data_IF_877579651258
#
_entry.id   IF_877579651258
#
_cell.length_a   1.000
_cell.length_b   1.000
_cell.length_c   1.000
_cell.angle_alpha   90.00
_cell.angle_beta   90.00
_cell.angle_gamma   90.00
#
_symmetry.space_group_name_H-M   'P 1'
#
loop_
_entity.id
_entity.type
_entity.pdbx_description
1 polymer ?
#
# COMPACT_ATOMS: atom_id res chain seq x y z
N UNK A 1 0.93 18.85 23.10
CA UNK A 1 1.16 18.15 22.51
C UNK A 1 2.17 16.97 22.97
N UNK A 2 2.17 15.89 22.71
CA UNK A 2 3.29 14.69 23.35
C UNK A 2 4.48 14.90 22.32
N UNK A 3 5.72 15.13 22.80
CA UNK A 3 6.88 15.39 21.96
C UNK A 3 7.18 13.76 21.01
N UNK A 4 7.14 13.36 21.22
CA UNK A 4 7.10 11.16 21.33
C UNK A 4 6.03 11.59 19.44
N UNK A 5 4.96 12.34 19.74
CA UNK A 5 4.00 12.08 18.47
C UNK A 5 4.82 12.91 17.44
N UNK A 6 5.71 14.30 17.70
CA UNK A 6 6.60 15.01 16.49
C UNK A 6 7.69 14.17 16.28
N UNK A 7 8.15 13.54 16.77
CA UNK A 7 9.72 12.95 16.75
C UNK A 7 9.18 11.57 15.77
N UNK A 8 8.24 10.93 15.71
CA UNK A 8 7.66 9.50 15.50
C UNK A 8 6.81 9.51 14.16
N UNK A 9 6.23 10.94 13.52
CA UNK A 9 5.74 11.47 12.84
C UNK A 9 5.14 10.51 11.76
N UNK A 10 6.05 10.12 10.97
CA UNK A 10 6.11 9.41 9.40
C UNK A 10 6.20 7.65 10.34
N UNK A 11 7.04 7.22 11.23
CA UNK A 11 6.64 6.38 11.43
C UNK A 11 5.59 5.63 11.80
N UNK A 12 4.52 6.24 12.89
CA UNK A 12 3.30 6.37 13.57
C UNK A 12 2.34 6.35 12.14
N UNK A 13 2.14 7.49 11.36
CA UNK A 13 1.64 7.29 9.88
C UNK A 13 1.59 6.00 9.02
N UNK A 14 2.64 6.01 8.93
CA UNK A 14 3.23 4.24 8.00
C UNK A 14 2.38 2.76 8.88
N UNK A 15 2.31 2.56 10.35
CA UNK A 15 1.63 1.43 11.22
C UNK A 15 0.35 1.99 11.11
N UNK A 16 0.34 2.93 10.99
CA UNK A 16 -1.57 3.47 10.84
C UNK A 16 -2.03 3.39 9.41
N UNK A 17 -1.33 3.47 8.63
CA UNK A 17 -1.89 2.76 7.06
C UNK A 17 -1.54 1.12 6.79
N UNK A 18 -0.94 0.74 7.67
CA UNK A 18 -0.64 -0.58 7.64
C UNK A 18 -1.97 -1.36 8.20
N UNK A 19 -2.36 -0.85 9.40
CA UNK A 19 -3.72 -1.34 10.29
C UNK A 19 -4.78 -0.93 9.47
N UNK A 20 -5.07 0.14 8.56
CA UNK A 20 -6.52 -0.08 7.72
C UNK A 20 -6.51 -0.67 6.51
N UNK A 21 -5.17 -0.85 6.05
CA UNK A 21 -5.15 -1.94 4.81
C UNK A 21 -5.44 -3.20 5.30
N UNK A 22 -4.90 -3.66 6.38
CA UNK A 22 -5.18 -5.14 7.09
C UNK A 22 -6.50 -5.39 7.48
N UNK A 23 -7.42 -3.95 7.73
CA UNK A 23 -8.59 -4.20 7.78
C UNK A 23 -9.29 -4.57 6.18
N UNK A 24 -8.99 -3.53 5.28
CA UNK A 24 -9.27 -3.20 4.17
C UNK A 24 -9.31 -4.46 3.32
N UNK A 25 -8.02 -5.19 3.71
CA UNK A 25 -7.67 -6.52 2.80
C UNK A 25 -8.63 -7.60 3.39
N UNK A 26 -9.24 -7.79 4.14
CA UNK A 26 -10.33 -8.90 4.56
C UNK A 26 -11.62 -8.42 3.10
N UNK A 27 -11.70 -7.01 3.63
CA UNK A 27 -13.15 -6.72 2.52
C UNK A 27 -12.46 -7.06 0.77
N UNK A 28 -11.66 -6.58 0.33
CA UNK A 28 -11.05 -6.78 -1.18
C UNK A 28 -10.78 -7.61 -1.44
N UNK A 29 -10.41 -8.91 -0.39
CA UNK A 29 -10.52 -10.34 -1.04
C UNK A 29 -12.09 -10.81 -1.44
N UNK A 30 -13.19 -10.47 -0.65
CA UNK A 30 -14.47 -11.05 -1.41
C UNK A 30 -14.80 -9.41 -2.39
N UNK A 31 -14.23 -8.56 -2.34
CA UNK A 31 -14.98 -7.67 -3.95
C UNK A 31 -14.19 -8.07 -5.09
N UNK A 32 -12.83 -8.94 -4.92
CA UNK A 32 -12.09 -8.97 -5.87
C UNK A 32 -12.52 -10.29 -6.29
N UNK A 33 -13.33 -11.38 -5.89
CA UNK A 33 -13.94 -12.13 -6.53
C UNK A 33 -15.14 -12.01 -7.53
N UNK A 34 -15.23 -10.88 -7.74
CA UNK A 34 -16.89 -10.32 -8.55
C UNK A 34 -16.28 -9.10 -9.30
N UNK A 35 -15.45 -8.51 -9.16
CA UNK A 35 -14.49 -7.18 -9.80
C UNK A 35 -13.65 -7.87 -10.01
N UNK A 36 -13.03 -6.90 -11.77
CA UNK A 36 -11.67 -7.29 -12.31
C UNK A 36 -10.82 -6.44 -11.14
N UNK A 37 -9.28 -6.70 -11.05
CA UNK A 37 -8.25 -5.57 -10.86
C UNK A 37 -8.53 -4.78 -11.11
N UNK A 38 -8.95 -3.86 -12.35
CA UNK A 38 -8.63 -2.65 -13.19
C UNK A 38 -9.88 -2.08 -12.32
N UNK A 39 -11.20 -2.72 -12.98
CA UNK A 39 -12.75 -2.15 -12.42
C UNK A 39 -12.18 -1.42 -10.43
N UNK A 40 -11.79 -2.72 -9.53
CA UNK A 40 -11.51 -2.05 -8.26
C UNK A 40 -10.87 -1.40 -7.97
N UNK A 41 -9.62 -1.19 -8.69
CA UNK A 41 -8.92 -0.23 -8.39
C UNK A 41 -9.29 1.27 -8.94
N UNK A 42 -9.90 1.10 -10.05
CA UNK A 42 -10.42 2.53 -10.44
C UNK A 42 -11.20 3.30 -9.75
N UNK A 43 -12.30 2.49 -9.59
CA UNK A 43 -13.53 2.44 -8.44
C UNK A 43 -12.92 3.05 -7.37
N UNK A 44 -12.27 2.23 -6.38
CA UNK A 44 -12.32 2.78 -4.91
C UNK A 44 -10.48 3.95 -5.19
N UNK A 45 -10.05 4.17 -6.02
CA UNK A 45 -9.24 5.56 -6.57
C UNK A 45 -9.94 6.73 -6.82
N UNK A 46 -11.01 6.15 -7.60
CA UNK A 46 -11.92 7.75 -8.02
C UNK A 46 -12.98 8.27 -7.17
N UNK A 47 -13.67 7.03 -5.92
CA UNK A 47 -13.95 8.10 -4.68
C UNK A 47 -12.70 8.09 -3.71
N UNK A 48 -11.48 7.65 -3.77
CA UNK A 48 -10.85 8.43 -2.74
C UNK A 48 -10.57 10.13 -3.44
N UNK A 49 -10.43 10.41 -4.88
CA UNK A 49 -9.72 11.66 -5.08
C UNK A 49 -11.07 12.27 -5.05
N UNK A 50 -12.71 11.70 -4.84
CA UNK A 50 -13.94 12.64 -4.81
C UNK A 50 -13.37 13.36 -3.17
N UNK A 51 -13.07 12.56 -2.56
CA UNK A 51 -13.20 12.59 -0.86
C UNK A 51 -11.27 13.84 -0.48
N UNK A 52 -10.97 13.64 -1.40
CA UNK A 52 -9.49 14.29 -1.26
C UNK A 52 -9.83 15.81 -1.86
N UNK A 53 -10.72 15.98 -2.88
CA UNK A 53 -10.89 16.82 -3.52
C UNK A 53 -11.96 17.85 -2.44
N UNK A 54 -12.87 17.07 -1.64
CA UNK A 54 -13.42 17.48 -0.82
C UNK A 54 -13.37 18.21 0.46
N UNK A 55 -11.89 17.51 0.46
CA UNK A 55 -11.07 17.54 1.39
C UNK A 55 -10.26 18.64 1.66
N UNK A 56 -9.61 18.75 0.72
CA UNK A 56 -8.80 20.34 0.16
C UNK A 56 -9.73 21.18 0.00
N UNK A 57 -10.87 21.27 -0.44
CA UNK A 57 -11.70 22.17 -0.39
C UNK A 57 -12.52 22.88 0.89
N UNK A 58 -12.55 21.80 2.02
CA UNK A 58 -13.07 22.32 2.98
C UNK A 58 -12.08 22.77 4.01
N UNK A 59 -11.19 22.60 3.78
CA UNK A 59 -9.55 22.92 4.38
C UNK A 59 -9.01 24.12 4.11
N UNK A 60 -9.64 24.53 3.18
CA UNK A 60 -8.70 25.90 2.04
C UNK A 60 -7.36 25.41 1.79
N UNK A 61 -6.97 24.50 1.25
CA UNK A 61 -5.46 24.03 1.31
C UNK A 61 -5.13 24.14 -0.16
N UNK A 62 -4.87 25.95 -0.37
CA UNK A 62 -4.62 25.89 -1.75
C UNK A 62 -3.04 25.53 -2.64
N UNK A 63 -3.35 24.60 -3.30
CA UNK A 63 -2.22 24.03 -3.74
C UNK A 63 -0.80 25.04 -3.88
N UNK A 64 -0.18 24.84 -3.11
CA UNK A 64 1.23 25.20 -2.78
C UNK A 64 2.01 25.00 -4.30
N UNK A 65 2.66 25.69 -3.92
CA UNK A 65 3.65 26.19 -5.43
C UNK A 65 4.48 25.15 -5.59
N UNK A 66 3.63 24.12 -6.92
CA UNK A 66 4.12 23.05 -7.14
C UNK A 66 5.62 22.92 -8.11
N UNK A 67 6.55 22.70 -7.78
CA UNK A 67 7.65 22.59 -9.14
C UNK A 67 6.98 21.93 -10.15
N UNK A 68 7.51 22.21 -11.41
CA UNK A 68 6.90 21.33 -12.07
C UNK A 68 8.00 19.86 -11.74
N UNK A 69 8.97 20.11 -11.54
CA UNK A 69 10.18 18.73 -11.58
C UNK A 69 8.94 17.67 -10.21
N UNK A 70 8.27 18.15 -8.77
CA UNK A 70 7.76 17.63 -8.22
C UNK A 70 6.10 16.86 -8.88
N UNK A 71 5.68 17.55 -9.38
CA UNK A 71 4.53 17.06 -10.16
C UNK A 71 4.67 16.17 -11.50
N UNK A 72 5.81 16.03 -11.75
CA UNK A 72 6.26 14.91 -12.66
C UNK A 72 6.56 13.98 -12.05
N UNK A 73 7.57 13.82 -10.74
CA UNK A 73 7.41 12.86 -9.62
C UNK A 73 6.20 12.17 -9.40
N UNK A 74 5.46 13.28 -9.00
CA UNK A 74 4.44 12.39 -8.24
C UNK A 74 3.48 11.62 -9.29
N UNK A 75 3.45 12.15 -10.72
CA UNK A 75 2.54 11.74 -11.53
C UNK A 75 2.95 10.44 -12.22
N UNK A 76 4.48 10.31 -12.11
CA UNK A 76 5.41 9.36 -12.33
C UNK A 76 4.96 7.97 -11.09
N UNK A 77 5.66 8.51 -9.80
CA UNK A 77 4.88 7.85 -8.88
C UNK A 77 3.82 7.53 -8.66
N UNK A 78 2.21 8.22 -9.28
CA UNK A 78 1.31 7.18 -9.14
C UNK A 78 0.89 6.51 -10.32
N UNK A 79 1.16 6.78 -11.67
CA UNK A 79 0.80 6.34 -12.76
C UNK A 79 1.84 4.67 -12.56
N UNK A 80 3.33 4.50 -11.79
CA UNK A 80 3.31 3.47 -11.35
C UNK A 80 2.66 2.55 -10.27
N UNK A 81 2.82 3.50 -9.27
CA UNK A 81 2.22 2.57 -7.81
C UNK A 81 1.19 2.29 -7.65
N UNK A 82 -0.28 3.23 -8.59
CA UNK A 82 -1.02 2.91 -8.19
C UNK A 82 -1.89 2.61 -9.20
N UNK A 83 -1.41 3.31 -10.83
CA UNK A 83 -1.81 2.76 -12.22
C UNK A 83 -1.46 0.95 -12.54
N UNK A 84 -0.27 1.36 -12.28
CA UNK A 84 0.21 0.03 -12.62
C UNK A 84 0.42 -1.03 -11.10
N UNK A 85 0.86 -0.69 -10.41
CA UNK A 85 1.21 -1.88 -9.26
C UNK A 85 0.02 -2.23 -8.28
N UNK A 86 -0.94 -1.64 -8.12
CA UNK A 86 -2.23 -1.75 -7.18
C UNK A 86 -2.77 -2.78 -8.52
N UNK A 87 -3.08 -2.67 -9.79
CA UNK A 87 -3.35 -3.51 -10.47
C UNK A 87 -3.05 -4.90 -10.65
N UNK A 88 -1.66 -4.61 -10.86
CA UNK A 88 -0.79 -5.88 -10.70
C UNK A 88 -1.19 -6.69 -9.30
N UNK A 89 -0.96 -5.92 -8.22
CA UNK A 89 -1.41 -6.45 -7.02
C UNK A 89 -2.80 -7.03 -6.74
N UNK A 90 -3.57 -6.77 -7.60
CA UNK A 90 -4.95 -7.55 -7.39
C UNK A 90 -4.73 -8.90 -8.21
N UNK A 91 -4.40 -8.44 -9.42
CA UNK A 91 -3.88 -9.51 -10.73
C UNK A 91 -3.16 -10.61 -9.76
N UNK A 92 -2.67 -10.37 -8.76
CA UNK A 92 -1.68 -11.33 -8.18
C UNK A 92 -2.33 -12.21 -7.50
N UNK A 93 -3.40 -11.27 -6.49
CA UNK A 93 -4.00 -12.16 -5.52
C UNK A 93 -4.99 -12.95 -6.25
N UNK A 94 -5.77 -12.32 -7.52
CA UNK A 94 -6.83 -13.44 -7.99
C UNK A 94 -5.65 -14.32 -8.52
N UNK A 95 -4.84 -14.61 -9.08
CA UNK A 95 -3.57 -15.51 -9.36
C UNK A 95 -3.39 -16.54 -8.51
N UNK A 96 -2.61 -16.09 -7.62
CA UNK A 96 -1.71 -16.75 -6.53
C UNK A 96 -2.80 -17.00 -4.97
N UNK A 97 -3.82 -16.24 -4.70
CA UNK A 97 -4.36 -16.26 -3.37
C UNK A 97 -3.52 -14.81 -2.93
N UNK A 98 -4.17 -14.30 -1.76
CA UNK A 98 -3.76 -13.15 -0.64
C UNK A 98 -2.48 -13.61 -0.41
N UNK A 99 -2.19 -14.79 0.34
CA UNK A 99 -1.31 -15.23 0.98
C UNK A 99 0.14 -14.87 -0.16
N UNK A 100 0.26 -15.54 -1.03
CA UNK A 100 1.21 -15.57 -1.45
C UNK A 100 1.63 -14.15 -2.38
N UNK A 101 0.26 -13.36 -2.84
CA UNK A 101 0.32 -12.11 -3.68
C UNK A 101 0.84 -10.91 -2.87
N UNK A 102 0.97 -11.33 -0.99
CA UNK A 102 1.73 -10.76 0.13
C UNK A 102 3.20 -10.86 0.40
N UNK A 103 3.13 -12.41 0.21
CA UNK A 103 4.63 -12.85 -0.19
C UNK A 103 5.49 -12.49 -0.93
N UNK A 104 5.02 -12.06 -2.20
CA UNK A 104 5.71 -10.78 -3.42
C UNK A 104 5.75 -9.23 -2.79
N UNK A 105 4.95 -8.77 -2.71
CA UNK A 105 4.52 -7.56 -1.73
C UNK A 105 5.62 -7.51 -0.20
N UNK A 106 5.98 -8.64 -0.16
CA UNK A 106 6.88 -8.21 1.07
C UNK A 106 8.53 -7.71 0.21
N UNK A 107 8.74 -8.11 -1.00
CA UNK A 107 9.91 -7.57 -1.04
C UNK A 107 10.27 -5.99 -1.43
N UNK A 108 8.85 -5.25 -1.40
CA UNK A 108 8.65 -3.85 -1.66
C UNK A 108 9.58 -3.25 -0.96
N UNK A 109 9.52 -3.32 0.64
CA UNK A 109 10.75 -2.59 1.08
C UNK A 109 12.27 -2.68 1.30
N UNK A 110 12.28 -3.61 1.32
CA UNK A 110 14.34 -3.82 0.80
C UNK A 110 14.39 -3.55 -0.55
N UNK A 111 13.39 -3.35 -1.71
CA UNK A 111 13.56 -2.75 -2.73
C UNK A 111 13.38 -1.12 -2.72
N UNK A 112 12.83 -0.86 -1.64
CA UNK A 112 12.56 0.93 -1.62
C UNK A 112 13.60 1.43 -0.90
N UNK A 113 13.96 0.57 -0.08
CA UNK A 113 15.60 0.99 0.66
C UNK A 113 16.86 0.92 -0.34
N UNK A 114 17.08 0.24 -1.22
CA UNK A 114 17.81 0.35 -2.29
C UNK A 114 17.53 1.35 -3.09
N UNK A 115 16.68 1.29 -3.68
CA UNK A 115 16.65 2.31 -5.07
C UNK A 115 16.25 3.76 -4.24
N UNK A 116 16.41 3.92 -3.22
CA UNK A 116 16.21 5.22 -2.48
C UNK A 116 17.45 5.61 -2.29
N UNK A 117 18.38 4.62 -2.05
CA UNK A 117 19.89 4.76 -1.62
C UNK A 117 20.63 5.07 -2.90
N UNK A 118 20.11 4.34 -4.22
CA UNK A 118 20.67 4.87 -5.41
C UNK A 118 20.23 6.40 -5.91
N UNK A 119 19.09 6.31 -5.96
CA UNK A 119 17.96 7.68 -6.68
C UNK A 119 18.13 8.81 -5.22
N UNK A 120 17.81 8.90 -4.73
CA UNK A 120 18.06 9.60 -3.43
C UNK A 120 19.40 10.08 -2.65
N UNK A 121 20.54 9.06 -2.34
CA UNK A 121 21.79 9.25 -1.83
C UNK A 121 20.73 8.48 -0.14
N UNK A 122 19.79 7.79 0.22
CA UNK A 122 19.83 7.83 1.31
C UNK A 122 20.80 6.72 1.99
N UNK A 123 20.85 7.24 2.77
CA UNK A 123 21.89 6.23 3.64
C UNK A 123 20.80 5.67 4.96
N UNK A 124 20.83 4.59 5.05
CA UNK A 124 20.39 3.74 6.41
C UNK A 124 21.76 3.10 6.68
N UNK A 125 21.84 3.01 8.19
CA UNK A 125 22.50 2.94 9.09
C UNK A 125 22.37 1.09 9.87
N UNK A 126 23.37 0.46 10.12
CA UNK A 126 22.96 -0.96 10.25
C UNK A 126 22.24 -1.46 10.56
N UNK A 127 21.60 -0.73 11.60
CA UNK A 127 20.75 -1.05 12.77
C UNK A 127 18.98 -0.50 11.88
N UNK A 128 19.56 0.08 11.20
CA UNK A 128 17.86 0.32 9.95
C UNK A 128 17.69 -0.74 8.96
N UNK A 129 18.95 -1.13 8.57
CA UNK A 129 18.79 -2.58 7.81
C UNK A 129 18.94 -3.58 8.48
N UNK A 130 19.06 -3.71 9.79
CA UNK A 130 18.62 -5.19 10.38
C UNK A 130 17.27 -5.07 10.91
N UNK A 131 16.62 -3.99 11.02
CA UNK A 131 15.52 -3.10 11.43
C UNK A 131 13.66 -4.04 9.90
N UNK A 132 14.89 -3.56 8.86
CA UNK A 132 13.93 -4.34 7.78
C UNK A 132 14.15 -5.29 7.79
N UNK A 133 15.07 -5.51 7.29
CA UNK A 133 15.43 -7.88 7.15
C UNK A 133 14.61 -8.59 8.21
N UNK A 134 14.55 -8.20 9.63
CA UNK A 134 14.01 -9.07 10.55
C UNK A 134 12.65 -8.59 10.34
N UNK A 135 11.87 -7.10 10.19
CA UNK A 135 10.42 -7.14 9.99
C UNK A 135 9.67 -7.80 8.71
N UNK A 136 10.71 -7.31 7.72
CA UNK A 136 10.21 -8.72 5.95
C UNK A 136 10.03 -9.79 6.32
N UNK A 137 10.87 -10.24 7.04
CA UNK A 137 11.22 -11.81 7.51
C UNK A 137 10.36 -12.12 8.38
N UNK A 138 9.71 -11.63 9.30
CA UNK A 138 9.36 -12.13 10.58
C UNK A 138 7.37 -11.74 9.45
N UNK A 139 6.99 -10.95 9.02
CA UNK A 139 6.32 -10.80 8.27
C UNK A 139 5.96 -11.71 7.12
N UNK A 140 7.09 -12.35 6.31
CA UNK A 140 7.36 -13.54 5.54
C UNK A 140 6.65 -14.72 5.96
N UNK A 141 7.52 -15.23 6.94
CA UNK A 141 6.94 -16.35 7.99
C UNK A 141 5.40 -16.27 8.54
N UNK A 142 5.30 -14.63 9.42
CA UNK A 142 3.81 -15.08 9.47
C UNK A 142 2.71 -15.65 8.36
N UNK A 143 3.14 -14.79 6.96
CA UNK A 143 2.35 -15.15 6.24
C UNK A 143 2.63 -16.52 5.34
N UNK A 144 3.70 -16.93 5.51
CA UNK A 144 3.91 -18.65 5.35
C UNK A 144 3.14 -19.04 6.33
N UNK A 145 2.61 -18.89 7.83
CA UNK A 145 2.49 -19.83 8.62
C UNK A 145 0.39 -19.40 8.97
N UNK A 146 -0.22 -18.33 7.65
CA UNK A 146 -1.23 -18.45 7.96
C UNK A 146 -1.80 -19.37 7.02
N UNK A 147 -2.52 -20.35 7.55
CA UNK A 147 -3.44 -21.65 7.18
C UNK A 147 -4.33 -21.35 6.37
N UNK A 148 -4.71 -21.89 5.26
CA UNK A 148 -5.91 -22.91 4.45
C UNK A 148 -7.36 -22.14 4.91
N UNK A 149 -7.67 -21.37 3.74
CA UNK A 149 -9.13 -21.43 3.57
C UNK A 149 -9.64 -21.56 2.16
N UNK A 150 -8.61 -22.06 1.18
CA UNK A 150 -8.89 -21.84 -0.13
C UNK A 150 -7.85 -22.44 -1.09
N UNK A 151 -7.11 -23.37 -0.87
CA UNK A 151 -5.92 -23.74 -2.11
C UNK A 151 -6.45 -23.22 -3.44
N UNK A 152 -6.19 -21.84 -4.16
CA UNK A 152 -6.65 -21.72 -5.45
C UNK A 152 -5.26 -22.59 -5.98
N UNK A 153 -5.75 -23.39 -6.75
CA UNK A 153 -4.97 -24.60 -7.71
C UNK A 153 -5.11 -23.34 -9.15
N UNK A 154 -5.27 -22.22 -9.12
CA UNK A 154 -4.83 -21.23 -9.81
C UNK A 154 -4.14 -22.23 -10.89
N UNK A 155 -4.63 -22.15 -12.54
CA UNK A 155 -3.91 -22.88 -13.99
C UNK A 155 -2.51 -21.25 -14.15
N UNK A 156 -3.03 -20.39 -13.81
CA UNK A 156 -1.88 -19.35 -13.81
C UNK A 156 -0.81 -18.69 -12.81
N UNK A 157 -0.30 -19.86 -12.05
CA UNK A 157 0.72 -19.70 -11.47
C UNK A 157 1.93 -18.75 -11.42
N UNK A 158 2.42 -18.59 -12.85
CA UNK A 158 3.89 -18.63 -13.42
C UNK A 158 3.17 -16.73 -13.53
N UNK A 159 1.90 -16.54 -13.83
CA UNK A 159 1.30 -15.05 -14.39
C UNK A 159 1.46 -14.30 -12.74
N UNK A 160 0.72 -15.10 -11.77
CA UNK A 160 0.47 -14.33 -10.60
C UNK A 160 1.83 -14.02 -10.19
N UNK A 161 2.83 -14.42 -10.34
CA UNK A 161 4.20 -14.35 -9.64
C UNK A 161 4.59 -13.40 -10.75
N UNK A 162 4.47 -13.26 -11.53
CA UNK A 162 4.93 -11.92 -12.49
C UNK A 162 4.40 -10.87 -11.83
N UNK A 163 2.90 -11.05 -11.77
CA UNK A 163 2.27 -9.52 -11.65
C UNK A 163 2.28 -9.38 -10.13
N UNK A 164 3.16 -10.15 -9.32
CA UNK A 164 3.43 -9.81 -7.73
C UNK A 164 4.33 -9.45 -7.64
N UNK A 165 5.52 -9.47 -8.42
CA UNK A 165 7.04 -8.65 -8.76
C UNK A 165 6.95 -7.55 -9.37
N UNK A 166 5.99 -7.67 -10.15
CA UNK A 166 5.53 -6.13 -11.23
C UNK A 166 5.41 -5.13 -10.07
N UNK A 167 4.12 -6.14 -9.03
CA UNK A 167 3.66 -4.99 -8.06
C UNK A 167 4.13 -4.27 -7.10
N UNK A 168 5.37 -5.31 -6.57
CA UNK A 168 5.97 -5.00 -5.31
C UNK A 168 7.46 -3.99 -5.69
N UNK A 169 8.16 -4.31 -6.96
CA UNK A 169 8.74 -3.46 -7.87
C UNK A 169 8.21 -1.76 -8.38
N UNK A 170 6.84 -1.81 -8.54
CA UNK A 170 6.06 -0.83 -8.83
C UNK A 170 5.68 -0.11 -7.50
N UNK A 171 5.38 -0.24 -6.08
CA UNK A 171 5.67 -0.31 -5.22
C UNK A 171 6.44 0.32 -4.28
N UNK A 172 7.38 -0.43 -4.89
CA UNK A 172 8.91 0.48 -4.24
C UNK A 172 9.08 1.54 -4.65
N UNK A 173 9.58 1.34 -6.50
CA UNK A 173 9.36 2.98 -7.11
C UNK A 173 8.78 3.87 -7.31
N UNK A 174 7.46 3.51 -6.75
CA UNK A 174 6.88 4.82 -6.50
C UNK A 174 6.32 5.46 -5.03
N UNK A 175 6.92 4.85 -4.74
CA UNK A 175 7.32 5.08 -2.85
C UNK A 175 8.63 5.98 -3.26
N UNK A 176 9.73 5.83 -3.51
CA UNK A 176 10.37 6.18 -3.76
C UNK A 176 10.66 7.66 -4.61
N UNK A 177 9.75 7.74 -5.60
CA UNK A 177 9.34 8.74 -6.61
C UNK A 177 8.52 9.99 -5.79
N UNK A 178 7.80 9.27 -5.18
CA UNK A 178 7.04 10.12 -4.05
C UNK A 178 7.62 10.69 -3.00
N UNK A 179 8.56 10.16 -2.18
CA UNK A 179 9.81 10.57 -1.38
C UNK A 179 10.48 11.63 -1.93
N UNK A 180 11.18 11.88 -3.16
CA UNK A 180 11.49 12.46 -4.06
C UNK A 180 11.00 13.83 -4.17
N UNK A 181 9.66 13.77 -4.46
CA UNK A 181 9.13 14.64 -4.52
C UNK A 181 8.42 15.60 -3.23
N UNK A 182 8.78 14.76 -2.27
CA UNK A 182 8.42 14.99 -1.03
C UNK A 182 9.24 15.81 0.04
N UNK A 183 10.51 15.46 -0.15
CA UNK A 183 11.75 15.71 0.63
C UNK A 183 12.20 17.54 0.45
N UNK A 184 12.07 18.13 -0.88
CA UNK A 184 12.65 19.43 -0.77
C UNK A 184 11.29 20.60 -1.25
N UNK A 185 10.02 20.01 -1.09
CA UNK A 185 8.63 20.61 -1.51
C UNK A 185 8.44 21.06 -0.60
N UNK A 186 7.53 22.33 -0.39
CA UNK A 186 6.04 22.52 0.36
C UNK A 186 4.98 21.92 0.53
N UNK A 187 4.73 20.72 -0.48
CA UNK A 187 3.52 20.38 -0.95
C UNK A 187 3.17 19.57 -0.19
N UNK A 188 1.98 19.42 0.00
CA UNK A 188 0.54 19.33 1.38
C UNK A 188 0.50 17.92 0.81
N UNK A 189 0.84 16.65 1.82
CA UNK A 189 0.68 15.11 1.59
C UNK A 189 -0.78 15.09 1.28
N UNK A 190 -1.54 15.74 1.35
CA UNK A 190 -3.09 15.77 0.51
C UNK A 190 -3.17 15.84 -0.98
N UNK A 191 -2.13 17.05 -1.58
CA UNK A 191 -1.74 17.27 -2.36
C UNK A 191 -1.08 15.99 -3.20
N UNK A 192 -0.03 15.69 -2.56
CA UNK A 192 0.76 14.59 -2.99
C UNK A 192 -0.33 13.81 -3.18
N UNK A 193 -1.34 13.10 -2.65
CA UNK A 193 -1.50 11.94 -2.59
C UNK A 193 -3.00 11.90 -3.36
N UNK A 194 -3.58 13.35 -3.82
CA UNK A 194 -4.51 13.68 -4.65
C UNK A 194 -3.64 13.61 -6.59
N UNK A 195 -2.36 13.93 -6.80
CA UNK A 195 -1.61 14.18 -8.08
C UNK A 195 -1.82 12.79 -8.20
N UNK A 196 -1.18 11.95 -7.04
CA UNK A 196 -0.60 10.63 -7.31
C UNK A 196 -1.94 9.27 -8.00
N UNK A 197 -3.06 9.91 -7.38
CA UNK A 197 -4.63 9.38 -7.20
C UNK A 197 -4.52 9.18 -9.16
N UNK A 198 -4.88 10.84 -9.57
CA UNK A 198 -5.08 11.63 -10.41
C UNK A 198 -4.59 10.49 -11.96
N UNK A 199 -3.04 10.41 -11.67
CA UNK A 199 -2.47 10.05 -12.46
C UNK A 199 -2.90 8.32 -12.36
N UNK A 200 -2.59 7.78 -11.34
CA UNK A 200 -2.82 6.26 -11.31
C UNK A 200 -4.37 6.21 -12.23
N UNK A 201 -4.86 6.76 -11.55
CA UNK A 201 -6.39 6.58 -12.57
C UNK A 201 -6.38 6.92 -14.00
N UNK A 202 -5.89 7.96 -14.46
CA UNK A 202 -5.58 8.01 -15.70
C UNK A 202 -4.85 6.93 -16.38
N UNK A 203 -3.90 6.14 -16.05
CA UNK A 203 -2.99 4.83 -16.81
C UNK A 203 -4.69 3.90 -16.34
N UNK A 204 -5.08 3.76 -15.46
CA UNK A 204 -6.28 2.84 -15.44
C UNK A 204 -7.55 3.37 -16.61
N UNK A 205 -7.58 4.32 -16.30
CA UNK A 205 -8.75 4.86 -17.99
C UNK A 205 -8.36 4.32 -19.10
N UNK A 206 -7.11 4.58 -19.72
CA UNK A 206 -6.16 4.41 -21.17
C UNK A 206 -6.23 2.82 -20.91
N UNK A 207 -5.94 2.14 -19.82
CA UNK A 207 -5.92 0.92 -19.95
C UNK A 207 -7.41 0.28 -19.92
N UNK A 208 -8.69 0.88 -19.52
CA UNK A 208 -9.97 0.27 -20.03
C UNK A 208 -10.28 0.25 -21.53
N UNK A 209 -9.55 1.57 -22.04
CA UNK A 209 -9.97 1.68 -23.27
C UNK A 209 -10.00 0.44 -23.98
N UNK A 210 -8.89 -0.25 -23.51
CA UNK A 210 -8.25 -1.44 -24.49
C UNK A 210 -9.04 -2.74 -24.08
N UNK A 211 -9.71 -2.78 -23.28
CA UNK A 211 -10.35 -3.68 -22.17
C UNK A 211 -11.50 -3.51 -21.58
N UNK A 212 -12.51 -3.09 -22.80
CA UNK A 212 -14.04 -2.72 -22.32
C UNK A 212 -14.76 -3.30 -21.67
N UNK A 213 -14.79 -4.90 -21.92
CA UNK A 213 -15.19 -6.04 -21.33
C UNK A 213 -15.14 -5.82 -19.60
N UNK A 214 -14.14 -5.55 -19.44
CA UNK A 214 -14.29 -5.02 -17.67
C UNK A 214 -15.17 -4.81 -17.23
N UNK A 215 -15.39 -3.14 -18.27
CA UNK A 215 -16.40 -2.03 -17.54
C UNK A 215 -18.04 -2.74 -17.29
N UNK A 216 -17.64 -4.08 -17.69
CA UNK A 216 -19.23 -4.82 -17.17
C UNK A 216 -19.82 -5.27 -15.71
N UNK A 217 -18.51 -5.49 -15.18
CA UNK A 217 -18.06 -5.64 -13.63
C UNK A 217 -18.45 -4.23 -12.97
N UNK A 218 -18.82 -2.99 -13.39
CA UNK A 218 -19.09 -2.05 -13.19
C UNK A 218 -20.68 -2.61 -12.54
N UNK A 219 -21.48 -3.81 -13.34
CA UNK A 219 -23.11 -3.51 -13.01
C UNK A 219 -22.98 -4.20 -11.84
N UNK A 220 -21.76 -4.70 -10.53
CA UNK A 220 -21.79 -5.09 -8.79
C UNK A 220 -21.97 -3.81 -8.23
N UNK A 221 -21.56 -2.05 -8.51
CA UNK A 221 -21.82 -1.14 -8.12
C UNK A 221 -23.02 -0.97 -7.92
N UNK A 222 -24.02 -1.25 -9.13
CA UNK A 222 -25.58 -0.88 -8.71
C UNK A 222 -26.21 -1.23 -7.59
N UNK A 223 -25.69 -2.30 -6.98
CA UNK A 223 -26.16 -2.60 -5.65
C UNK A 223 -25.86 -1.79 -4.40
N UNK A 224 -27.04 -1.24 -3.83
CA UNK A 224 -26.39 -0.24 -2.37
C UNK A 224 -25.79 -0.73 -1.70
N UNK A 225 -25.78 -2.25 -1.03
CA UNK A 225 -24.90 -2.21 -0.32
C UNK A 225 -23.41 -2.53 -0.83
N UNK A 226 -23.49 -2.78 -2.03
CA UNK A 226 -21.92 -3.32 -2.64
C UNK A 226 -21.38 -2.22 -2.71
N UNK A 227 -22.12 -0.96 -3.15
CA UNK A 227 -21.64 0.22 -3.13
C UNK A 227 -21.18 1.04 -1.91
N UNK A 228 -21.82 0.66 -0.85
CA UNK A 228 -21.67 1.02 0.77
C UNK A 228 -20.13 0.87 1.24
N UNK A 229 -20.54 -0.80 0.67
CA UNK A 229 -19.10 -1.48 0.95
C UNK A 229 -17.31 -0.84 0.77
N UNK A 230 -17.77 -0.41 -0.77
CA UNK A 230 -16.59 -0.31 -1.69
C UNK A 230 -16.33 0.72 -1.51
N UNK A 231 -16.99 2.02 -0.90
CA UNK A 231 -17.41 3.25 -0.29
C UNK A 231 -16.30 3.81 0.73
N UNK A 232 -16.81 3.05 1.67
CA UNK A 232 -16.49 2.34 3.30
C UNK A 232 -15.27 2.11 3.39
N UNK A 233 -14.69 1.18 2.32
CA UNK A 233 -13.52 0.56 2.39
C UNK A 233 -12.17 1.83 1.17
N UNK A 234 -12.94 2.19 0.05
CA UNK A 234 -12.09 3.16 -0.07
C UNK A 234 -11.45 4.36 0.27
N UNK A 235 -12.57 4.48 1.20
CA UNK A 235 -12.54 6.01 2.55
C UNK A 235 -11.36 5.24 3.37
N UNK A 236 -11.01 4.38 4.15
CA UNK A 236 -10.08 3.86 4.95
C UNK A 236 -8.78 3.35 3.79
N UNK A 237 -9.07 2.66 3.31
CA UNK A 237 -7.61 2.13 2.67
C UNK A 237 -7.36 3.33 1.70
N UNK A 238 -7.80 3.91 0.93
CA UNK A 238 -7.54 4.75 -0.49
C UNK A 238 -7.39 5.80 -0.13
N UNK A 239 -8.25 6.43 0.41
CA UNK A 239 -8.15 8.06 0.92
C UNK A 239 -6.98 8.45 2.37
N UNK A 240 -7.59 7.80 3.46
CA UNK A 240 -7.06 7.36 4.65
C UNK A 240 -5.64 6.99 4.54
N UNK A 241 -5.47 5.69 3.97
CA UNK A 241 -4.47 4.67 3.84
C UNK A 241 -3.40 5.44 2.81
N UNK A 242 -3.62 6.09 1.89
CA UNK A 242 -2.49 6.56 0.93
C UNK A 242 -2.09 8.06 1.11
N UNK A 243 -2.85 8.67 1.68
CA UNK A 243 -2.74 9.79 2.18
C UNK A 243 -1.42 9.94 4.01
N UNK A 244 -2.35 8.77 4.50
CA UNK A 244 -1.10 8.28 5.70
C UNK A 244 0.25 7.79 5.00
N UNK A 245 0.33 7.07 4.03
CA UNK A 245 1.23 6.48 3.46
C UNK A 245 2.25 8.18 3.11
N UNK A 246 1.95 9.21 2.49
CA UNK A 246 2.56 10.20 1.96
C UNK A 246 2.86 10.82 2.90
N UNK A 247 2.17 10.78 4.30
CA UNK A 247 2.82 11.58 5.64
C UNK A 247 3.85 10.19 5.76
N UNK A 248 3.97 9.54 5.60
CA UNK A 248 5.13 9.00 5.96
C UNK A 248 6.30 8.63 4.95
N UNK A 249 6.03 8.81 3.96
CA UNK A 249 6.87 9.23 3.17
C UNK A 249 8.14 11.19 3.19
N UNK A 250 6.63 11.16 3.53
CA UNK A 250 7.23 12.61 3.39
C UNK A 250 8.50 12.92 4.89
N UNK A 251 8.11 12.20 6.53
CA UNK A 251 8.75 12.29 7.21
C UNK A 251 9.49 11.56 7.41
N UNK A 252 9.70 10.19 6.87
CA UNK A 252 10.61 9.05 7.23
C UNK A 252 11.40 8.70 6.02
N UNK A 253 12.45 7.80 6.23
CA UNK A 253 13.18 7.18 4.93
C UNK A 253 12.22 6.23 4.05
N UNK A 254 12.40 6.05 2.58
CA UNK A 254 11.55 5.41 2.25
C UNK A 254 11.67 3.97 2.42
N UNK A 255 12.52 2.94 3.16
CA UNK A 255 13.17 1.55 3.03
C UNK A 255 12.11 1.61 4.50
N UNK A 256 11.67 2.67 5.53
CA UNK A 256 11.30 2.51 6.77
C UNK A 256 10.28 2.90 6.68
N UNK A 257 9.64 3.64 6.14
CA UNK A 257 8.16 4.22 5.82
C UNK A 257 7.32 3.06 5.16
N UNK A 258 8.02 1.72 4.12
CA UNK A 258 7.49 0.62 3.16
C UNK A 258 8.17 -0.48 4.44
N UNK A 259 8.77 -0.56 5.57
CA UNK A 259 8.97 -1.75 6.04
C UNK A 259 7.83 -1.46 7.29
N UNK A 260 7.37 -0.54 7.80
CA UNK A 260 6.42 -0.47 8.95
C UNK A 260 4.86 -0.53 8.40
N UNK A 261 4.66 0.25 6.73
CA UNK A 261 4.00 0.31 5.86
C UNK A 261 3.36 -1.60 5.41
N UNK A 262 4.29 -2.49 5.29
CA UNK A 262 4.61 -4.08 5.03
C UNK A 262 3.73 -4.68 6.58
N UNK A 263 3.66 -3.85 7.53
CA UNK A 263 3.36 -5.36 8.51
C UNK A 263 1.67 -5.10 8.73
N UNK A 264 1.08 -4.84 7.63
CA UNK A 264 -0.33 -5.16 7.84
C UNK A 264 -1.03 -6.47 8.18
N UNK A 265 0.29 -7.29 7.81
CA UNK A 265 0.18 -9.29 8.40
C UNK A 265 0.11 -9.03 10.08
N UNK A 266 0.48 -8.35 10.74
CA UNK A 266 0.74 -8.48 11.56
C UNK A 266 -0.73 -8.23 12.45
N UNK A 267 -1.73 -6.94 11.96
CA UNK A 267 -2.27 -6.42 12.51
C UNK A 267 -3.89 -7.37 11.97
N UNK A 268 -3.50 -8.21 10.81
CA UNK A 268 -4.70 -9.00 10.41
C UNK A 268 -4.73 -10.08 11.33
N UNK A 269 -3.57 -10.34 12.43
CA UNK A 269 -3.45 -11.78 13.10
C UNK A 269 -4.58 -12.16 14.30
N UNK A 270 -4.60 -10.28 15.11
CA UNK A 270 -5.62 -10.57 15.85
C UNK A 270 -7.32 -10.50 15.67
N UNK A 271 -7.44 -9.98 14.35
CA UNK A 271 -8.66 -10.02 13.79
C UNK A 271 -8.70 -11.27 13.01
N UNK A 272 -7.74 -12.35 12.84
CA UNK A 272 -8.24 -13.87 12.60
C UNK A 272 -8.68 -14.51 13.72
N UNK A 273 -8.01 -14.55 15.07
CA UNK A 273 -7.99 -15.19 16.07
C UNK A 273 -9.69 -14.71 17.01
N UNK A 274 -10.01 -13.42 16.26
CA UNK A 274 -11.28 -13.17 17.07
C UNK A 274 -12.59 -13.60 15.81
N UNK A 275 -12.03 -14.24 14.77
CA UNK A 275 -13.04 -14.63 13.58
C UNK A 275 -12.76 -16.50 13.96
N UNK A 276 -11.94 -17.10 14.81
CA UNK A 276 -12.07 -17.99 15.32
C UNK A 276 -11.00 -18.90 14.90
N UNK A 277 -10.08 -18.44 13.89
CA UNK A 277 -8.79 -18.98 13.47
C UNK A 277 -7.64 -19.29 14.54
N UNK A 278 -7.26 -20.14 14.33
CA UNK A 278 -6.09 -20.76 15.41
C UNK A 278 -4.74 -19.80 14.75
N UNK A 279 -3.97 -19.60 15.76
CA UNK A 279 -2.63 -19.26 15.21
C UNK A 279 -1.44 -20.19 15.37
N UNK A 280 -0.79 -20.62 14.63
CA UNK A 280 0.42 -21.67 14.84
C UNK A 280 1.20 -20.71 15.72
N UNK A 281 2.07 -21.61 16.61
CA UNK A 281 3.21 -21.32 17.67
C UNK A 281 4.19 -20.42 16.78
N UNK A 282 4.55 -21.14 15.35
CA UNK A 282 5.40 -20.70 14.54
C UNK A 282 5.38 -19.39 14.24
N UNK A 283 3.83 -19.09 13.74
CA UNK A 283 2.88 -17.55 13.31
C UNK A 283 3.73 -16.59 14.27
N UNK A 284 3.55 -17.00 15.71
CA UNK A 284 4.20 -16.58 17.10
C UNK A 284 6.14 -15.93 16.92
N UNK A 285 6.32 -16.92 16.43
CA UNK A 285 8.04 -16.50 16.22
C UNK A 285 7.91 -15.67 15.16
N UNK A 286 7.83 -15.23 13.93
CA UNK A 286 7.19 -14.45 13.20
C UNK A 286 7.26 -13.17 13.37
N UNK A 287 5.63 -13.11 14.36
CA UNK A 287 5.43 -11.36 14.99
C UNK A 287 6.61 -11.25 16.03
N UNK A 288 6.96 -12.17 16.36
CA UNK A 288 8.21 -11.64 17.77
C UNK A 288 9.74 -11.14 17.02
N UNK A 289 9.37 -11.78 15.64
CA UNK A 289 11.11 -11.12 15.08
C UNK A 289 10.39 -10.20 14.11
N UNK A 290 9.50 -9.56 13.54
CA UNK A 290 8.85 -8.66 13.02
C UNK A 290 8.94 -7.09 13.75
N UNK A 291 8.05 -7.52 15.58
CA UNK A 291 7.90 -6.75 16.28
C UNK A 291 9.58 -6.35 16.76
N UNK A 292 10.58 -7.66 16.77
CA UNK A 292 11.83 -6.68 17.49
C UNK A 292 12.26 -5.79 15.78
N UNK A 293 11.87 -6.21 14.47
CA UNK A 293 12.42 -5.46 13.95
C UNK A 293 11.58 -3.61 13.47
N UNK A 294 10.49 -3.44 13.96
CA UNK A 294 9.75 -2.52 14.59
C UNK A 294 10.66 -2.22 14.95
N UNK A 295 11.24 -2.70 16.47
CA UNK A 295 11.69 -1.69 17.61
C UNK A 295 13.29 -0.87 17.03
N UNK A 296 13.56 -1.65 16.52
CA UNK A 296 15.17 -0.94 15.59
C UNK A 296 15.00 -0.26 14.91
N UNK A 297 14.08 0.01 14.08
CA UNK A 297 13.28 0.55 13.09
C UNK A 297 13.29 2.10 13.78
N UNK A 298 12.28 1.97 14.92
CA UNK A 298 11.93 3.01 15.78
C UNK A 298 13.82 3.17 16.66
N UNK A 299 14.72 2.85 16.86
CA UNK A 299 15.68 3.43 18.31
C UNK A 299 16.91 3.46 17.16
N UNK A 300 16.78 3.62 15.79
CA UNK A 300 17.83 4.24 15.26
C UNK A 300 18.06 5.80 14.87
N UNK A 301 17.31 6.36 15.33
CA UNK A 301 17.17 7.79 15.63
C UNK A 301 17.99 7.89 17.25
#
# INVERSE_FOLDING_TARGET
MLPFLSLFKGEIAALSAALIWAIASFVYLKLGRRMSPLILNGTKSVLAILLLVLTLWVLQDNPSALTRQALLLLMLSGAIGIGIGDTAFFGSINNLGARRALLMESLAPPLAALIAFFFLQETLNAIAWVGIFLTVGGIAWVVMEQGSATKVRSPHIWRGIGLGLVAAFSQASGAVLSRAALLDSEISTLWSTLIRLLAGVLVILLWLGRQSEELEDLKWLRSPRTFAIVAATAFGSTFLGIWLQQTALKFTAAGVAQSLGATSPLFALPLAVWAGERISYRAVIGVVMALAGIWLLFSRL
#
